data_IF_716328042450
#
_entry.id   IF_716328042450
#
_cell.length_a   1.000
_cell.length_b   1.000
_cell.length_c   1.000
_cell.angle_alpha   90.00
_cell.angle_beta   90.00
_cell.angle_gamma   90.00
#
_symmetry.space_group_name_H-M   'P 1'
#
loop_
_entity.id
_entity.type
_entity.pdbx_description
1 polymer ?
#
# COMPACT_ATOMS: atom_id res chain seq x y z
N UNK A 1 -1.98 -2.92 -33.40
CA UNK A 1 -1.73 -3.96 -33.40
C UNK A 1 -2.17 -5.00 -32.35
N UNK A 2 -2.50 -5.80 -32.75
CA UNK A 2 -3.29 -6.37 -31.32
C UNK A 2 -2.09 -7.05 -30.15
N UNK A 3 -2.27 -7.44 -29.33
CA UNK A 3 -1.23 -7.68 -28.42
C UNK A 3 -1.48 -9.29 -28.16
N UNK A 4 -0.19 -9.90 -28.34
CA UNK A 4 -0.24 -11.37 -28.59
C UNK A 4 -0.51 -12.47 -27.98
N UNK A 5 -1.49 -13.46 -28.50
CA UNK A 5 -1.77 -14.22 -27.25
C UNK A 5 -0.95 -14.78 -26.05
N UNK A 6 0.13 -14.60 -26.06
CA UNK A 6 1.14 -15.08 -24.97
C UNK A 6 1.08 -14.04 -24.02
N UNK A 7 0.75 -13.06 -24.08
CA UNK A 7 0.56 -11.77 -23.34
C UNK A 7 -0.73 -11.60 -23.03
N UNK A 8 -1.49 -11.53 -23.33
CA UNK A 8 -3.16 -11.93 -22.47
C UNK A 8 -3.18 -12.71 -21.64
N UNK A 9 -2.20 -13.99 -21.39
CA UNK A 9 -2.36 -14.70 -20.00
C UNK A 9 -1.35 -14.81 -19.31
N UNK A 10 -0.40 -13.58 -19.73
CA UNK A 10 0.69 -12.71 -18.35
C UNK A 10 0.09 -12.24 -17.33
N UNK A 11 0.62 -12.96 -15.94
CA UNK A 11 0.64 -12.29 -15.18
C UNK A 11 0.22 -10.97 -14.94
N UNK A 12 1.45 -10.09 -15.40
CA UNK A 12 1.22 -8.68 -15.59
C UNK A 12 -0.02 -8.33 -16.04
N UNK A 13 -0.23 -8.57 -17.66
CA UNK A 13 -1.84 -8.11 -17.90
C UNK A 13 -3.04 -8.83 -16.98
N UNK A 14 -3.04 -9.56 -16.26
CA UNK A 14 -3.93 -9.73 -15.51
C UNK A 14 -4.28 -8.82 -14.78
N UNK A 15 -3.24 -8.20 -13.87
CA UNK A 15 -2.85 -7.32 -13.07
C UNK A 15 -3.25 -5.86 -13.36
N UNK A 16 -2.99 -5.63 -14.81
CA UNK A 16 -3.25 -4.41 -15.14
C UNK A 16 -5.07 -4.39 -15.90
N UNK A 17 -5.57 -5.75 -16.15
CA UNK A 17 -6.76 -5.80 -16.27
C UNK A 17 -7.66 -5.66 -15.19
N UNK A 18 -6.92 -6.16 -14.14
CA UNK A 18 -7.56 -6.24 -12.61
C UNK A 18 -7.87 -4.86 -11.87
N UNK A 19 -6.43 -4.33 -12.64
CA UNK A 19 -6.16 -2.76 -12.21
C UNK A 19 -7.55 -1.60 -12.93
N UNK A 20 -8.06 -2.01 -14.36
CA UNK A 20 -8.88 -1.12 -14.67
C UNK A 20 -10.36 -1.55 -14.36
N UNK A 21 -10.10 -2.58 -14.16
CA UNK A 21 -11.55 -3.77 -13.62
C UNK A 21 -11.88 -2.65 -12.23
N UNK A 22 -11.04 -2.68 -10.89
CA UNK A 22 -11.17 -1.93 -9.71
C UNK A 22 -11.89 -0.47 -9.88
N UNK A 23 -11.22 0.23 -10.79
CA UNK A 23 -11.29 1.98 -11.35
C UNK A 23 -12.95 1.77 -11.80
N UNK A 24 -13.26 0.89 -13.23
CA UNK A 24 -14.15 1.29 -13.75
C UNK A 24 -15.67 0.48 -14.47
N UNK A 25 -15.41 -0.42 -13.69
CA UNK A 25 -16.70 -1.41 -13.51
C UNK A 25 -17.33 -1.45 -12.52
N UNK A 26 -18.02 -0.74 -12.11
CA UNK A 26 -19.34 -0.70 -10.95
C UNK A 26 -20.27 -1.63 -10.84
N UNK A 27 -20.27 -3.27 -11.53
CA UNK A 27 -21.07 -4.41 -11.63
C UNK A 27 -20.15 -5.04 -10.51
N UNK A 28 -18.68 -4.62 -10.40
CA UNK A 28 -18.09 -5.10 -9.28
C UNK A 28 -18.26 -5.02 -7.72
N UNK A 29 -18.14 -6.09 -6.66
CA UNK A 29 -18.15 -5.75 -5.43
C UNK A 29 -16.91 -5.02 -5.00
N UNK A 30 -15.90 -4.70 -5.13
CA UNK A 30 -14.19 -4.06 -5.39
C UNK A 30 -14.40 -2.62 -5.84
N UNK A 31 -15.27 -2.35 -6.66
CA UNK A 31 -15.54 -1.31 -7.33
C UNK A 31 -16.21 0.16 -5.93
N UNK A 32 -17.08 -0.24 -5.04
CA UNK A 32 -17.15 0.97 -3.82
C UNK A 32 -15.53 1.16 -2.87
N UNK A 33 -14.60 0.53 -3.37
CA UNK A 33 -13.40 0.48 -2.31
C UNK A 33 -12.67 1.06 -3.65
N UNK A 34 -12.80 1.37 -4.57
CA UNK A 34 -12.12 1.95 -5.56
C UNK A 34 -12.53 3.07 -6.50
N UNK A 35 -13.28 2.36 -7.59
CA UNK A 35 -13.94 3.67 -8.46
C UNK A 35 -14.77 4.55 -8.09
N UNK A 36 -15.91 3.63 -7.24
CA UNK A 36 -16.33 4.46 -6.07
C UNK A 36 -16.25 5.17 -5.35
N UNK A 37 -14.82 5.71 -4.74
CA UNK A 37 -14.24 6.50 -4.22
C UNK A 37 -13.83 7.60 -5.11
N UNK A 38 -13.65 7.83 -6.48
CA UNK A 38 -12.75 8.19 -7.31
C UNK A 38 -11.50 8.09 -7.83
N UNK A 39 -11.20 6.96 -7.28
CA UNK A 39 -9.72 5.91 -7.43
C UNK A 39 -10.02 6.03 -9.30
N UNK A 40 -9.01 6.25 -10.50
CA UNK A 40 -9.22 6.14 -11.69
C UNK A 40 -7.39 6.11 -12.32
N UNK A 41 -6.95 5.70 -12.87
CA UNK A 41 -6.57 4.72 -14.03
C UNK A 41 -5.97 5.85 -14.66
N UNK A 42 -4.76 6.64 -14.76
CA UNK A 42 -4.10 7.89 -15.18
C UNK A 42 -4.08 7.40 -17.01
N UNK A 43 -4.39 8.07 -17.89
CA UNK A 43 -4.53 8.38 -19.02
C UNK A 43 -3.89 7.17 -19.70
N UNK A 44 -2.25 7.25 -19.64
CA UNK A 44 -1.02 7.07 -19.90
C UNK A 44 -1.46 5.54 -20.40
N UNK A 45 -1.70 4.73 -19.05
CA UNK A 45 -2.18 3.33 -18.42
C UNK A 45 -3.65 3.00 -18.98
N UNK A 46 -4.20 3.80 -19.54
CA UNK A 46 -5.30 2.63 -20.43
C UNK A 46 -4.53 1.83 -21.94
N UNK A 47 -3.24 1.67 -21.89
CA UNK A 47 -2.43 1.12 -22.97
C UNK A 47 -1.80 0.29 -22.46
N UNK A 48 -2.11 -1.07 -22.44
CA UNK A 48 -1.53 -2.24 -21.48
C UNK A 48 -0.11 -1.69 -22.14
N UNK A 49 0.69 -1.78 -23.23
CA UNK A 49 2.37 -1.11 -23.74
C UNK A 49 2.73 -0.01 -22.79
N UNK A 50 2.08 1.11 -22.47
CA UNK A 50 2.72 1.71 -21.73
C UNK A 50 2.59 1.32 -19.97
N UNK A 51 1.79 0.41 -19.73
CA UNK A 51 1.27 0.27 -18.45
C UNK A 51 3.02 -0.93 -18.01
N UNK A 52 3.08 -1.38 -19.39
CA UNK A 52 4.18 -2.64 -19.28
C UNK A 52 5.69 -2.07 -19.08
N UNK A 53 5.66 -0.50 -20.42
CA UNK A 53 6.90 -0.10 -20.13
C UNK A 53 7.08 0.65 -18.75
N UNK A 54 6.69 1.31 -18.03
CA UNK A 54 6.92 2.11 -16.88
C UNK A 54 7.05 0.91 -15.61
N UNK A 55 5.97 -0.52 -15.60
CA UNK A 55 6.12 -1.34 -14.70
C UNK A 55 7.42 -2.29 -14.40
N UNK A 56 7.22 -2.76 -15.83
CA UNK A 56 8.29 -4.12 -16.22
C UNK A 56 7.39 -5.07 -15.96
N UNK A 57 7.87 -6.13 -16.62
CA UNK A 57 6.94 -7.25 -16.16
C UNK A 57 6.68 -7.62 -14.78
N UNK A 58 5.73 -7.97 -14.25
CA UNK A 58 5.30 -8.77 -12.79
C UNK A 58 6.71 -9.70 -12.03
N UNK A 59 6.88 -9.40 -10.95
CA UNK A 59 7.57 -10.23 -10.75
C UNK A 59 7.14 -11.57 -9.77
N UNK A 60 7.68 -12.56 -9.83
CA UNK A 60 6.83 -13.71 -8.86
C UNK A 60 6.52 -13.47 -7.05
N UNK A 61 5.36 -13.91 -6.95
CA UNK A 61 4.91 -13.30 -5.79
C UNK A 61 4.67 -12.34 -5.22
N UNK A 62 4.12 -11.07 -6.23
CA UNK A 62 4.11 -9.99 -6.26
C UNK A 62 2.80 -9.55 -7.10
N UNK A 63 2.24 -8.92 -6.35
CA UNK A 63 1.05 -7.68 -7.08
C UNK A 63 0.88 -6.36 -7.16
N UNK A 64 0.11 -6.10 -8.04
CA UNK A 64 -0.22 -4.03 -8.29
C UNK A 64 -0.59 -3.62 -7.07
N UNK A 65 0.54 -2.91 -6.12
CA UNK A 65 -0.06 -1.74 -4.78
C UNK A 65 0.03 -0.26 -5.53
N UNK A 66 -0.94 -0.08 -4.43
CA UNK A 66 -0.99 1.45 -4.36
C UNK A 66 0.12 2.00 -3.35
N UNK A 67 0.95 2.79 -3.35
CA UNK A 67 1.81 3.60 -2.59
C UNK A 67 1.01 4.60 -1.51
N UNK A 68 0.40 5.61 -2.17
CA UNK A 68 -0.78 6.15 -1.54
C UNK A 68 -1.89 5.62 -1.47
N UNK A 69 -2.41 4.54 -1.13
CA UNK A 69 -3.62 3.88 -1.24
C UNK A 69 -4.88 4.75 -2.04
N UNK A 70 -5.11 5.94 -1.35
CA UNK A 70 -6.19 6.78 -1.59
C UNK A 70 -6.39 7.83 -2.73
N UNK A 71 -4.65 7.70 -3.57
CA UNK A 71 -4.54 8.29 -4.98
C UNK A 71 -4.68 7.44 -5.87
N UNK A 72 -4.57 7.75 -7.39
CA UNK A 72 -4.86 6.82 -8.08
C UNK A 72 -3.43 6.31 -8.39
N UNK A 73 -4.36 5.29 -9.78
CA UNK A 73 -3.10 4.49 -10.05
C UNK A 73 -2.42 5.32 -11.20
N UNK A 74 -0.72 5.34 -11.53
CA UNK A 74 0.25 5.88 -11.92
C UNK A 74 1.66 5.67 -11.48
N UNK A 75 2.70 5.70 -12.41
CA UNK A 75 3.61 4.85 -11.72
C UNK A 75 4.73 6.33 -10.85
N UNK A 76 4.19 7.37 -10.85
CA UNK A 76 4.58 7.80 -9.56
C UNK A 76 3.99 7.48 -7.97
N UNK A 77 3.03 6.54 -8.02
CA UNK A 77 1.81 6.04 -7.09
C UNK A 77 1.65 4.21 -6.92
N UNK A 78 2.55 3.60 -7.93
CA UNK A 78 2.31 2.24 -7.88
C UNK A 78 3.39 1.41 -8.01
N UNK A 79 3.33 0.31 -7.20
CA UNK A 79 4.74 -0.49 -7.37
C UNK A 79 4.74 -1.96 -7.56
N UNK A 80 5.18 -2.83 -7.69
CA UNK A 80 5.26 -4.37 -7.52
C UNK A 80 5.44 -4.78 -5.59
N UNK A 81 4.49 -5.16 -5.16
CA UNK A 81 4.22 -5.27 -3.69
C UNK A 81 4.50 -7.13 -3.13
N UNK A 82 5.19 -7.00 -2.62
CA UNK A 82 4.95 -8.85 -1.36
C UNK A 82 3.28 -8.22 -1.22
N UNK A 83 2.46 -9.67 -0.46
CA UNK A 83 1.45 -8.94 0.28
C UNK A 83 1.86 -9.00 1.73
N UNK A 84 3.17 -9.12 2.01
CA UNK A 84 3.55 -8.06 3.31
C UNK A 84 3.47 -6.92 3.15
N UNK A 85 4.29 -6.44 2.43
CA UNK A 85 4.16 -4.96 1.94
C UNK A 85 2.58 -4.51 1.81
N UNK A 86 1.60 -4.81 0.88
CA UNK A 86 0.22 -4.25 0.70
C UNK A 86 -0.40 -4.72 2.13
N UNK A 87 -0.19 -5.49 2.92
CA UNK A 87 -0.92 -5.33 4.59
C UNK A 87 -0.22 -4.41 5.29
N UNK A 88 1.03 -3.78 5.02
CA UNK A 88 1.30 -2.35 5.73
C UNK A 88 0.75 -0.97 4.73
N UNK A 89 0.28 -1.23 3.83
CA UNK A 89 -0.82 -0.06 3.14
C UNK A 89 -2.07 -0.63 3.09
N UNK A 90 -2.66 -1.13 4.42
CA UNK A 90 -3.98 -1.21 4.35
C UNK A 90 -4.32 0.22 5.61
N UNK A 91 -5.59 0.66 4.83
CA UNK A 91 -5.93 1.90 5.93
C UNK A 91 -6.28 1.64 7.15
N UNK A 92 -6.83 0.34 8.12
CA UNK A 92 -7.17 -0.21 8.53
C UNK A 92 -6.04 -0.17 9.50
N UNK A 93 -4.72 0.19 9.08
CA UNK A 93 -3.47 0.32 9.98
C UNK A 93 -3.17 1.77 10.66
N UNK A 94 -3.12 1.21 11.95
CA UNK A 94 -2.05 2.49 13.03
C UNK A 94 -1.19 3.10 11.67
N UNK A 95 -1.19 4.52 11.28
CA UNK A 95 -0.18 5.15 10.99
C UNK A 95 0.88 5.84 12.27
N UNK A 96 2.09 5.94 12.02
CA UNK A 96 2.31 6.95 13.49
C UNK A 96 3.18 7.85 12.87
N UNK A 97 3.53 8.82 13.20
CA UNK A 97 4.63 9.77 12.67
C UNK A 97 5.58 10.11 13.48
N UNK A 98 6.69 10.12 13.36
CA UNK A 98 7.94 10.72 14.01
C UNK A 98 8.92 11.09 13.25
N UNK A 99 9.07 12.67 13.72
CA UNK A 99 9.86 13.55 12.39
C UNK A 99 9.33 13.84 11.38
N UNK A 100 10.24 13.28 10.31
CA UNK A 100 9.60 13.28 8.58
C UNK A 100 9.41 12.15 8.39
N UNK A 101 9.07 11.19 8.78
CA UNK A 101 8.68 9.76 8.16
C UNK A 101 7.36 9.17 9.28
N UNK A 102 6.44 8.33 7.82
CA UNK A 102 5.27 7.99 8.50
C UNK A 102 5.21 6.56 8.37
N UNK A 103 5.16 5.58 9.25
CA UNK A 103 5.03 4.19 9.26
C UNK A 103 3.85 3.60 10.12
N UNK A 104 3.16 2.65 9.28
CA UNK A 104 2.11 1.27 10.39
C UNK A 104 3.07 1.11 11.79
N UNK A 105 1.95 0.76 13.01
CA UNK A 105 2.41 0.80 14.01
C UNK A 105 3.51 -0.58 13.76
N UNK A 106 3.44 -2.00 12.86
CA UNK A 106 4.15 -3.02 12.81
C UNK A 106 5.30 -2.56 12.16
N UNK A 107 5.50 -1.88 11.45
CA UNK A 107 6.77 -1.33 10.43
C UNK A 107 7.69 -0.69 11.79
N UNK A 108 6.73 -0.15 12.14
CA UNK A 108 8.14 0.60 13.54
C UNK A 108 8.69 -0.49 14.59
N UNK A 109 7.73 -1.13 14.83
CA UNK A 109 8.08 -2.40 15.98
C UNK A 109 9.65 -2.59 14.85
N UNK A 110 9.55 -3.42 13.85
CA UNK A 110 10.41 -3.55 12.69
C UNK A 110 11.74 -3.19 13.16
N UNK A 111 11.76 -1.30 12.76
CA UNK A 111 12.31 -0.88 12.28
C UNK A 111 13.05 -0.42 13.95
N UNK A 112 12.07 0.11 14.88
CA UNK A 112 12.84 -0.04 16.27
C UNK A 112 13.68 -1.16 16.83
N UNK A 113 13.15 -2.34 16.29
CA UNK A 113 13.59 -3.81 17.12
C UNK A 113 13.06 -4.10 17.81
N UNK A 114 11.80 -3.26 18.60
CA UNK A 114 10.56 -3.92 19.51
C UNK A 114 9.60 -4.35 19.04
N UNK A 115 9.02 -5.05 20.45
CA UNK A 115 8.00 -5.96 20.34
C UNK A 115 6.45 -5.11 19.76
N UNK A 116 6.04 -5.68 19.13
CA UNK A 116 4.66 -4.77 18.83
C UNK A 116 4.13 -4.47 20.08
N UNK A 117 3.72 -5.99 20.80
CA UNK A 117 2.46 -5.53 21.65
C UNK A 117 3.39 -4.13 22.94
N UNK A 118 5.07 -3.85 22.97
CA UNK A 118 5.26 -2.99 23.78
C UNK A 118 4.65 -1.35 23.28
N UNK A 119 4.56 -1.84 21.95
CA UNK A 119 3.96 -0.31 21.12
C UNK A 119 2.87 -0.05 21.62
N UNK A 120 1.97 -1.09 21.31
CA UNK A 120 0.39 -1.64 21.38
C UNK A 120 0.29 -0.85 22.68
N UNK A 121 0.64 -1.10 23.68
CA UNK A 121 0.82 -1.35 24.85
C UNK A 121 0.62 0.37 25.56
N UNK A 122 1.90 0.62 25.09
CA UNK A 122 1.85 2.68 25.03
C UNK A 122 1.04 2.87 24.60
N UNK A 123 0.24 2.91 23.14
CA UNK A 123 -0.78 3.44 22.68
C UNK A 123 -2.33 3.33 23.53
N UNK A 124 -2.34 2.15 24.32
CA UNK A 124 -3.81 1.65 25.04
C UNK A 124 -3.58 2.32 26.17
N UNK A 125 -2.50 2.96 26.57
CA UNK A 125 -2.73 3.33 28.16
C UNK A 125 -2.15 5.12 27.99
N UNK A 126 -2.57 5.90 26.41
CA UNK A 126 -2.38 6.73 26.12
C UNK A 126 -1.01 7.66 26.08
N UNK A 127 0.08 6.83 25.66
CA UNK A 127 0.98 7.82 24.74
C UNK A 127 0.65 8.00 23.29
N UNK A 128 1.73 9.40 23.53
CA UNK A 128 1.39 10.01 22.46
C UNK A 128 2.62 9.25 21.11
N UNK A 129 2.41 9.99 19.65
CA UNK A 129 3.21 9.05 18.76
C UNK A 129 4.85 8.72 19.87
N UNK A 130 5.21 10.09 19.40
CA UNK A 130 6.70 10.53 20.26
C UNK A 130 6.82 9.72 21.29
N UNK A 131 6.11 9.58 22.04
CA UNK A 131 6.42 9.01 23.18
C UNK A 131 6.89 7.34 22.98
N UNK A 132 5.74 7.07 22.01
CA UNK A 132 5.66 5.36 21.69
C UNK A 132 6.55 5.18 20.98
N UNK A 133 7.47 5.77 19.92
CA UNK A 133 8.15 5.40 19.46
C UNK A 133 9.57 5.54 19.76
N UNK A 134 9.98 6.72 20.74
CA UNK A 134 11.29 6.99 20.86
C UNK A 134 11.68 6.92 22.09
N UNK A 135 10.82 6.57 23.69
CA UNK A 135 10.98 6.28 24.78
C UNK A 135 11.83 4.48 24.69
N UNK A 136 12.76 4.43 25.39
CA UNK A 136 12.94 2.67 25.67
C UNK A 136 12.13 1.86 26.40
N UNK A 137 12.18 0.72 25.84
CA UNK A 137 11.79 -0.86 26.77
C UNK A 137 12.11 -0.29 28.47
N UNK A 138 11.10 -0.07 29.50
CA UNK A 138 11.25 0.06 30.78
C UNK A 138 11.03 1.38 31.20
N UNK A 139 11.03 2.41 30.11
CA UNK A 139 11.01 3.85 30.48
C UNK A 139 9.48 4.06 31.04
N UNK A 140 9.50 5.22 31.86
CA UNK A 140 8.20 6.14 32.12
C UNK A 140 7.81 6.84 31.07
N UNK A 141 6.52 7.03 31.52
CA UNK A 141 5.97 8.30 30.63
C UNK A 141 6.67 9.53 31.25
N UNK A 142 7.45 10.23 31.08
CA UNK A 142 7.76 11.71 31.12
C UNK A 142 6.50 12.36 31.36
N UNK A 143 5.90 12.57 32.63
CA UNK A 143 4.58 14.01 32.61
C UNK A 143 5.41 15.02 32.47
N UNK A 144 4.69 15.90 31.55
CA UNK A 144 4.58 17.55 31.88
C UNK A 144 3.75 17.80 32.97
#
# INVERSE_FOLDING_TARGET
MGIPNYIKFSTTYCSWSNMKTRCFNSNKDSYKHYGGRGITVCNHWLKFDNFLEDMGERPDGMTLDRIDNDGNYKPSNCQWATQKQQCRNKRGNRIMFLEEQSHCLREWADILKVSYGLLENRIRRGWTDYQTLTIPKGGRRCEK
#
